data_IF_732531370687
#
_entry.id   IF_732531370687
#
_cell.length_a   1.000
_cell.length_b   1.000
_cell.length_c   1.000
_cell.angle_alpha   90.00
_cell.angle_beta   90.00
_cell.angle_gamma   90.00
#
_symmetry.space_group_name_H-M   'P 1'
#
loop_
_entity.id
_entity.type
_entity.pdbx_description
1 polymer ?
#
# COMPACT_ATOMS: atom_id res chain seq x y z
N UNK A 1 -0.15 -48.09 17.71
CA UNK A 1 -0.77 -47.33 18.74
C UNK A 1 -0.65 -45.93 18.06
N UNK A 2 -1.16 -45.08 17.43
CA UNK A 2 -1.41 -43.51 16.79
C UNK A 2 -1.18 -42.83 18.08
N UNK A 3 0.44 -42.02 18.65
CA UNK A 3 -0.09 -41.34 19.45
C UNK A 3 -0.41 -40.08 19.45
N UNK A 4 -1.55 -39.78 19.71
CA UNK A 4 -2.45 -38.16 19.31
C UNK A 4 -2.03 -36.99 19.59
N UNK A 5 -0.89 -37.23 20.69
CA UNK A 5 -0.28 -36.18 20.80
C UNK A 5 0.63 -35.83 19.30
N UNK A 6 1.57 -36.55 18.96
CA UNK A 6 2.57 -36.79 18.14
C UNK A 6 1.31 -36.09 16.88
N UNK A 7 0.28 -36.73 16.12
CA UNK A 7 -0.63 -36.58 15.78
C UNK A 7 -1.52 -34.79 15.50
N UNK A 8 -1.09 -33.84 16.68
CA UNK A 8 -1.49 -32.63 16.91
C UNK A 8 -0.35 -32.35 16.59
N UNK A 9 0.82 -32.52 17.18
CA UNK A 9 1.87 -31.71 17.07
C UNK A 9 2.19 -31.89 15.30
N UNK A 10 2.27 -32.87 14.70
CA UNK A 10 2.48 -32.69 13.10
C UNK A 10 1.69 -32.23 12.91
N UNK A 11 0.24 -32.02 12.91
CA UNK A 11 -0.85 -31.04 12.27
C UNK A 11 -0.48 -29.45 12.87
N UNK A 12 -0.11 -29.14 13.78
CA UNK A 12 0.17 -27.92 14.26
C UNK A 12 1.69 -27.41 13.36
N UNK A 13 2.62 -28.38 13.51
CA UNK A 13 3.71 -28.02 12.50
C UNK A 13 3.85 -28.08 10.55
N UNK A 14 2.95 -29.00 10.27
CA UNK A 14 2.18 -28.72 9.03
C UNK A 14 1.20 -27.87 8.51
N UNK A 15 0.61 -27.68 9.43
CA UNK A 15 -0.42 -26.28 9.13
C UNK A 15 -0.89 -25.08 9.78
N UNK A 16 0.32 -25.12 11.17
CA UNK A 16 1.02 -23.74 11.63
C UNK A 16 1.16 -22.53 10.83
N UNK A 17 1.03 -21.59 11.78
CA UNK A 17 1.37 -20.28 10.83
C UNK A 17 2.93 -20.27 10.45
N UNK A 18 2.88 -19.82 8.95
CA UNK A 18 4.34 -20.14 8.24
C UNK A 18 4.11 -20.73 6.83
N UNK A 19 5.47 -20.40 6.31
CA UNK A 19 5.23 -20.77 4.49
C UNK A 19 5.34 -22.21 4.76
N UNK A 20 4.60 -22.82 4.33
CA UNK A 20 4.60 -24.37 3.93
C UNK A 20 4.57 -24.73 2.81
N UNK A 21 5.27 -25.47 2.16
CA UNK A 21 5.23 -25.60 0.78
C UNK A 21 4.27 -26.55 0.24
N UNK A 22 3.64 -27.73 1.41
CA UNK A 22 2.61 -28.73 0.93
C UNK A 22 1.40 -28.29 1.12
N UNK A 23 1.28 -26.78 2.00
CA UNK A 23 -0.80 -26.52 2.70
C UNK A 23 -0.61 -25.30 1.01
N UNK A 24 -1.42 -25.28 0.23
CA UNK A 24 -2.07 -24.14 -0.57
C UNK A 24 -2.61 -23.04 -0.21
N UNK A 25 -3.00 -23.26 0.87
CA UNK A 25 -4.35 -21.98 1.78
C UNK A 25 -2.83 -21.12 2.57
N UNK A 26 -1.94 -22.05 3.58
CA UNK A 26 -0.78 -21.48 4.08
C UNK A 26 0.35 -20.34 2.93
N UNK A 27 0.45 -20.57 1.94
CA UNK A 27 1.12 -20.39 1.14
C UNK A 27 0.55 -18.92 0.76
N UNK A 28 -0.67 -18.93 0.29
CA UNK A 28 -1.39 -17.90 -0.54
C UNK A 28 -1.63 -17.32 0.71
N UNK A 29 -1.93 -17.43 2.09
CA UNK A 29 -1.49 -16.42 3.25
C UNK A 29 0.11 -15.61 3.39
N UNK A 30 0.74 -16.10 2.98
CA UNK A 30 1.89 -15.77 3.38
C UNK A 30 2.31 -15.26 2.27
N UNK A 31 2.11 -15.09 1.26
CA UNK A 31 2.18 -14.76 -0.48
C UNK A 31 1.31 -13.01 0.09
N UNK A 32 0.17 -13.63 0.38
CA UNK A 32 -0.54 -12.30 0.81
C UNK A 32 0.31 -10.91 1.49
N UNK A 33 0.70 -11.52 2.58
CA UNK A 33 1.44 -10.63 4.03
C UNK A 33 2.64 -9.99 3.15
N UNK A 34 3.66 -10.83 2.07
CA UNK A 34 4.67 -10.35 1.61
C UNK A 34 4.25 -9.61 0.17
N UNK A 35 3.17 -10.06 -0.43
CA UNK A 35 3.13 -8.87 -1.62
C UNK A 35 2.14 -7.37 -0.66
N UNK A 36 1.42 -7.50 0.24
CA UNK A 36 1.08 -6.20 0.79
C UNK A 36 2.33 -5.77 1.46
N UNK A 37 3.22 -5.86 1.90
CA UNK A 37 4.53 -5.83 2.25
C UNK A 37 5.53 -4.95 1.15
N UNK A 38 5.24 -5.60 0.08
CA UNK A 38 6.02 -5.00 -1.05
C UNK A 38 4.96 -3.53 -1.54
N UNK A 39 4.02 -3.74 -1.98
CA UNK A 39 3.44 -2.66 -1.90
C UNK A 39 3.30 -1.47 -1.39
N UNK A 40 3.70 -1.51 -0.07
CA UNK A 40 4.27 -0.94 1.05
C UNK A 40 5.63 -0.21 1.41
N UNK A 41 6.07 -0.89 0.12
CA UNK A 41 7.74 -0.67 0.08
C UNK A 41 8.06 0.75 -0.72
N UNK A 42 7.14 0.15 -1.78
CA UNK A 42 6.86 1.29 -3.27
C UNK A 42 5.99 2.86 -2.42
N UNK A 43 4.86 2.10 -1.80
CA UNK A 43 4.41 3.70 -0.94
C UNK A 43 5.10 4.44 -0.29
N UNK A 44 6.13 3.92 0.70
CA UNK A 44 6.77 4.50 1.62
C UNK A 44 7.88 5.08 0.86
N UNK A 45 8.50 4.31 -0.41
CA UNK A 45 9.93 5.59 -1.33
C UNK A 45 9.02 6.36 -1.95
N UNK A 46 7.60 6.29 -2.05
CA UNK A 46 6.91 7.16 -2.93
C UNK A 46 6.87 8.63 -1.94
N UNK A 47 6.31 8.58 -0.77
CA UNK A 47 6.09 9.04 0.48
C UNK A 47 7.16 9.84 0.40
N UNK A 48 8.41 9.19 0.62
CA UNK A 48 10.08 9.71 0.84
C UNK A 48 10.40 10.53 -0.27
N UNK A 49 10.19 10.45 -1.45
CA UNK A 49 10.39 11.42 -2.72
C UNK A 49 9.54 12.41 -2.87
N UNK A 50 8.19 12.35 -2.05
CA UNK A 50 7.17 13.84 -1.95
C UNK A 50 7.54 14.45 -1.33
N UNK A 51 8.22 13.64 -0.24
CA UNK A 51 8.90 14.82 1.19
C UNK A 51 10.33 15.36 0.49
N UNK A 52 11.19 14.60 -0.01
CA UNK A 52 12.09 15.25 -0.36
C UNK A 52 11.81 16.52 -1.57
N UNK A 53 11.39 16.45 -2.72
CA UNK A 53 10.59 17.35 -3.85
C UNK A 53 10.00 18.19 -3.18
N UNK A 54 9.68 18.18 -2.23
CA UNK A 54 8.57 19.38 -1.08
C UNK A 54 9.63 20.11 -0.44
N UNK A 55 10.79 19.46 0.14
CA UNK A 55 12.15 20.17 0.62
C UNK A 55 12.88 20.98 -0.52
N UNK A 56 13.04 20.51 -1.55
CA UNK A 56 13.57 21.04 -2.83
C UNK A 56 13.12 22.48 -3.20
N UNK A 57 11.91 22.13 -3.55
CA UNK A 57 10.69 23.13 -4.25
C UNK A 57 10.93 24.19 -3.11
N UNK A 58 10.49 24.26 -1.63
CA UNK A 58 10.98 24.73 -0.34
C UNK A 58 11.86 25.86 -0.75
N UNK A 59 13.06 25.39 -0.95
CA UNK A 59 14.60 25.75 -0.86
C UNK A 59 14.53 26.87 -2.36
N UNK A 60 14.22 26.09 -3.27
CA UNK A 60 13.96 26.71 -4.44
C UNK A 60 13.44 28.17 -4.77
N UNK A 61 11.98 27.80 -4.54
CA UNK A 61 10.59 28.50 -4.86
C UNK A 61 10.16 29.10 -3.34
N UNK A 62 10.68 29.14 -2.56
CA UNK A 62 10.25 30.15 -0.66
C UNK A 62 11.54 30.70 -0.82
N UNK A 63 11.37 31.80 -1.22
CA UNK A 63 12.50 33.12 -0.49
C UNK A 63 12.18 33.43 1.05
N UNK A 64 13.50 33.76 1.48
CA UNK A 64 13.86 34.11 2.76
C UNK A 64 12.93 34.97 3.44
N UNK A 65 11.74 35.32 4.13
CA UNK A 65 11.00 36.46 4.22
C UNK A 65 12.38 37.83 4.51
N UNK A 66 11.99 39.06 3.66
CA UNK A 66 12.44 40.03 4.11
C UNK A 66 11.93 41.45 4.43
N UNK A 67 12.25 42.37 5.13
CA UNK A 67 11.54 43.50 5.06
C UNK A 67 10.54 44.14 4.19
N UNK A 68 11.46 43.92 3.02
CA UNK A 68 10.74 44.44 1.53
C UNK A 68 9.26 43.07 0.77
N UNK A 69 9.77 41.80 1.27
CA UNK A 69 8.80 40.40 0.74
C UNK A 69 8.53 40.19 1.98
N UNK A 70 7.42 40.41 3.11
CA UNK A 70 7.65 39.80 3.88
C UNK A 70 6.71 38.50 4.15
N UNK A 71 6.08 38.40 2.98
CA UNK A 71 5.32 37.35 2.55
C UNK A 71 5.94 36.33 1.23
N UNK A 72 6.03 34.71 1.40
CA UNK A 72 6.38 34.35 0.60
C UNK A 72 5.10 34.19 -1.09
N UNK A 73 5.47 34.30 -2.27
CA UNK A 73 4.11 33.97 -3.37
C UNK A 73 2.88 33.56 -3.07
N UNK A 74 2.15 33.61 -3.24
CA UNK A 74 0.88 32.51 -2.15
C UNK A 74 0.57 31.76 -3.21
N UNK A 75 0.97 31.51 -4.81
CA UNK A 75 1.14 30.60 -5.98
C UNK A 75 1.91 29.35 -5.38
N UNK A 76 3.62 29.67 -4.63
CA UNK A 76 4.03 28.64 -4.61
C UNK A 76 3.80 28.10 -2.82
N UNK A 77 3.13 28.83 -2.61
CA UNK A 77 2.97 27.98 -1.22
C UNK A 77 1.81 27.29 -1.67
N UNK A 78 1.34 27.49 -2.24
CA UNK A 78 0.00 26.20 -2.86
C UNK A 78 0.45 25.32 -3.40
N UNK A 79 1.56 25.04 -4.61
CA UNK A 79 2.00 24.40 -5.03
C UNK A 79 2.84 23.57 -3.95
N UNK A 80 3.67 23.96 -2.87
CA UNK A 80 4.45 23.57 -1.53
C UNK A 80 2.94 22.37 -0.75
N UNK A 81 2.31 23.31 -0.55
CA UNK A 81 0.90 22.58 -0.10
C UNK A 81 0.72 21.17 -0.59
N UNK A 82 0.35 21.46 -2.13
CA UNK A 82 -0.08 20.24 -2.98
C UNK A 82 1.06 18.96 -3.06
N UNK A 83 2.12 19.03 -2.83
CA UNK A 83 3.19 18.09 -2.65
C UNK A 83 2.88 17.19 -1.59
N UNK A 84 2.99 18.12 -0.29
CA UNK A 84 2.77 17.88 1.09
C UNK A 84 1.51 17.06 1.17
N UNK A 85 0.19 17.61 0.45
CA UNK A 85 -0.82 17.18 0.52
C UNK A 85 -1.32 15.20 -0.16
N UNK A 86 -0.48 15.30 -0.99
CA UNK A 86 0.06 14.23 -1.70
C UNK A 86 0.92 13.13 -0.97
N UNK A 87 1.97 13.79 -0.59
CA UNK A 87 2.91 13.02 0.51
C UNK A 87 1.88 12.25 1.67
N UNK A 88 0.93 13.60 2.96
CA UNK A 88 0.20 12.76 2.99
C UNK A 88 -0.72 11.59 2.92
N UNK A 89 -1.50 11.70 1.90
CA UNK A 89 -2.54 10.95 1.17
C UNK A 89 -1.68 9.22 1.03
N UNK A 90 -0.51 9.67 0.62
CA UNK A 90 0.39 8.42 -0.33
C UNK A 90 0.95 7.29 1.46
N UNK A 91 1.35 8.38 2.20
CA UNK A 91 1.42 7.41 3.72
C UNK A 91 0.10 6.95 4.94
N UNK A 92 -0.79 7.64 4.17
CA UNK A 92 -2.03 7.02 4.89
C UNK A 92 -2.95 5.66 4.23
N UNK A 93 -2.67 6.21 2.91
CA UNK A 93 -2.75 4.50 2.13
C UNK A 93 -1.99 3.23 2.49
N UNK A 94 -0.55 3.65 2.68
CA UNK A 94 0.26 2.98 3.45
C UNK A 94 0.12 2.50 4.86
N UNK A 95 -0.30 3.12 5.69
CA UNK A 95 -0.55 2.55 6.94
C UNK A 95 -2.34 1.81 6.81
N UNK A 96 -2.83 2.28 5.77
CA UNK A 96 -4.12 1.12 5.25
C UNK A 96 -3.91 -0.15 5.04
N UNK A 97 -3.05 -0.15 4.07
CA UNK A 97 -2.71 -1.23 3.46
C UNK A 97 -1.90 -2.69 4.23
N UNK A 98 -0.94 -1.75 5.09
CA UNK A 98 -0.37 -2.46 5.91
C UNK A 98 -1.39 -3.10 6.86
N UNK A 99 -2.52 -2.07 7.41
CA UNK A 99 -3.01 -2.54 8.91
C UNK A 99 -4.67 -3.22 8.05
N UNK A 100 -4.64 -4.11 7.00
CA UNK A 100 -5.95 -4.52 6.03
C UNK A 100 -5.45 -6.17 7.02
N UNK A 101 -7.02 -6.64 6.86
CA UNK A 101 -6.92 -7.60 7.12
C UNK A 101 -6.45 -8.60 6.77
N UNK A 102 -6.40 -9.83 7.28
CA UNK A 102 -5.79 -11.39 6.23
C UNK A 102 -6.99 -12.58 6.49
N UNK A 103 -6.85 -13.49 5.76
CA UNK A 103 -7.40 -14.46 6.03
C UNK A 103 -7.04 -15.14 7.49
N UNK A 104 -7.68 -15.44 8.48
CA UNK A 104 -7.21 -16.63 9.52
C UNK A 104 -7.89 -17.85 9.03
N UNK A 105 -6.50 -17.99 9.79
CA UNK A 105 -7.21 -20.12 10.06
C UNK A 105 -7.86 -20.76 10.96
N UNK A 106 -9.33 -19.67 10.41
CA UNK A 106 -10.56 -20.47 11.29
C UNK A 106 -11.10 -21.46 10.92
N UNK A 107 -11.91 -22.35 12.05
CA UNK A 107 -12.81 -23.78 11.16
C UNK A 107 -13.84 -23.50 10.59
N UNK A 108 -14.79 -21.94 10.65
CA UNK A 108 -15.87 -21.42 10.29
C UNK A 108 -15.10 -20.82 8.90
N UNK A 109 -13.81 -20.15 8.85
CA UNK A 109 -13.31 -19.91 6.95
C UNK A 109 -13.33 -21.21 6.33
N UNK A 110 -12.77 -22.43 6.72
CA UNK A 110 -12.30 -23.70 6.05
C UNK A 110 -13.37 -24.14 5.71
N UNK A 111 -14.76 -24.52 6.63
CA UNK A 111 -16.06 -25.00 6.33
C UNK A 111 -16.90 -24.33 5.26
N UNK A 112 -17.48 -22.80 5.23
CA UNK A 112 -17.73 -22.49 4.53
C UNK A 112 -17.27 -21.34 3.62
N UNK A 113 -16.17 -21.02 2.89
CA UNK A 113 -15.83 -20.43 1.74
C UNK A 113 -14.89 -21.65 1.09
N UNK A 114 -15.22 -21.44 0.02
CA UNK A 114 -14.20 -22.34 -1.17
C UNK A 114 -12.66 -21.37 -0.92
N UNK A 115 -11.70 -21.71 0.04
CA UNK A 115 -10.89 -20.95 0.80
C UNK A 115 -9.29 -20.66 -0.44
N UNK A 116 -9.56 -21.73 -1.12
CA UNK A 116 -8.91 -21.19 -2.39
C UNK A 116 -9.02 -20.60 -3.50
N UNK A 117 -10.38 -20.43 -3.89
CA UNK A 117 -10.78 -19.19 -4.67
C UNK A 117 -10.78 -17.94 -4.28
N UNK A 118 -10.89 -18.13 -3.18
CA UNK A 118 -10.87 -16.50 -2.14
C UNK A 118 -9.98 -16.21 -2.03
N UNK A 119 -8.69 -16.75 -1.91
CA UNK A 119 -7.52 -16.37 -1.71
C UNK A 119 -6.76 -16.46 -2.94
N UNK A 120 -6.83 -17.00 -3.95
CA UNK A 120 -6.66 -16.36 -5.83
C UNK A 120 -7.55 -14.89 -5.57
N UNK A 121 -8.39 -14.61 -5.75
CA UNK A 121 -9.10 -13.63 -5.90
C UNK A 121 -8.57 -12.18 -4.43
N UNK A 122 -8.01 -12.98 -3.66
CA UNK A 122 -6.82 -11.75 -3.17
C UNK A 122 -5.83 -11.54 -3.57
N UNK A 123 -5.17 -12.27 -4.22
CA UNK A 123 -4.02 -12.61 -5.20
C UNK A 123 -4.08 -11.38 -6.42
N UNK A 124 -5.09 -11.18 -6.81
CA UNK A 124 -5.69 -10.51 -7.86
C UNK A 124 -5.64 -9.11 -7.35
N UNK A 125 -6.51 -8.91 -6.32
CA UNK A 125 -5.80 -7.46 -5.46
C UNK A 125 -4.99 -6.94 -5.31
N UNK A 126 -4.38 -7.96 -4.44
CA UNK A 126 -2.90 -7.67 -4.13
C UNK A 126 -1.63 -7.54 -5.05
N UNK A 127 -1.47 -8.08 -6.56
CA UNK A 127 -1.08 -7.84 -7.92
C UNK A 127 -1.37 -6.53 -7.91
N UNK A 128 -2.79 -5.62 -8.57
CA UNK A 128 -2.51 -4.70 -8.36
C UNK A 128 -2.35 -3.30 -7.59
N UNK A 129 -2.36 -3.69 -6.51
CA UNK A 129 -1.96 -3.26 -5.58
C UNK A 129 -0.36 -2.50 -6.00
N UNK A 130 0.52 -3.78 -5.71
CA UNK A 130 1.80 -3.65 -6.08
C UNK A 130 2.15 -2.99 -7.65
N UNK A 131 1.39 -3.10 -8.43
CA UNK A 131 1.33 -2.96 -10.04
C UNK A 131 0.90 -1.30 -10.02
N UNK A 132 0.20 -1.10 -8.85
CA UNK A 132 -0.23 0.72 -9.12
C UNK A 132 0.65 1.38 -7.86
N UNK A 133 0.91 0.74 -6.91
CA UNK A 133 2.35 1.07 -6.00
C UNK A 133 3.24 1.73 -6.39
N UNK A 134 3.96 0.46 -7.81
CA UNK A 134 5.37 0.57 -8.25
C UNK A 134 5.34 1.82 -9.20
N UNK A 135 3.64 1.54 -9.66
CA UNK A 135 3.74 2.99 -11.28
C UNK A 135 3.66 4.04 -10.86
N UNK A 136 3.11 4.75 -9.13
CA UNK A 136 3.19 6.10 -8.45
C UNK A 136 4.35 6.11 -8.51
N UNK A 137 5.18 5.41 -7.25
CA UNK A 137 6.79 5.50 -7.28
C UNK A 137 7.65 5.78 -8.72
N UNK A 138 7.73 5.06 -9.72
CA UNK A 138 8.30 5.30 -10.67
C UNK A 138 7.56 6.72 -11.65
N UNK A 139 6.49 7.22 -11.78
CA UNK A 139 6.35 8.62 -11.90
C UNK A 139 6.66 9.72 -11.43
N UNK A 140 6.94 9.29 -9.92
CA UNK A 140 7.83 10.22 -8.93
C UNK A 140 9.27 10.10 -9.26
N UNK A 141 9.75 9.03 -9.53
CA UNK A 141 11.60 8.76 -9.58
C UNK A 141 11.88 10.00 -11.03
N UNK A 142 10.97 10.01 -11.69
CA UNK A 142 11.44 11.05 -12.53
C UNK A 142 11.12 12.03 -12.56
N UNK A 143 10.19 12.63 -10.93
CA UNK A 143 9.94 13.87 -11.36
C UNK A 143 10.55 14.88 -10.65
N UNK A 144 11.37 16.04 -10.82
CA UNK A 144 11.91 17.22 -10.50
C UNK A 144 11.34 18.27 -10.05
N UNK A 145 11.47 19.38 -9.04
CA UNK A 145 10.92 20.80 -9.10
C UNK A 145 10.52 21.08 -10.41
N UNK A 146 11.22 21.25 -10.92
CA UNK A 146 10.72 22.22 -12.59
C UNK A 146 9.93 21.81 -13.11
N UNK A 147 9.88 20.41 -13.52
CA UNK A 147 8.45 19.51 -13.90
C UNK A 147 7.25 19.63 -13.20
N UNK A 148 7.51 19.84 -11.72
CA UNK A 148 6.40 19.68 -10.90
C UNK A 148 5.00 20.85 -11.51
N UNK A 149 3.86 20.35 -11.98
CA UNK A 149 2.75 21.07 -12.45
C UNK A 149 1.33 20.61 -11.92
N UNK A 150 0.61 21.38 -12.04
CA UNK A 150 -1.18 20.88 -11.38
C UNK A 150 -1.56 19.64 -12.08
N UNK A 151 -1.00 19.41 -13.45
CA UNK A 151 -1.40 18.23 -13.95
C UNK A 151 -0.66 17.32 -14.16
N UNK A 152 0.79 17.16 -13.47
CA UNK A 152 1.37 16.20 -12.91
C UNK A 152 0.21 15.64 -11.49
N UNK A 153 0.21 16.79 -10.88
CA UNK A 153 -0.38 16.34 -9.46
C UNK A 153 -1.87 15.81 -9.37
N UNK A 154 -2.48 16.22 -10.44
CA UNK A 154 -3.57 15.76 -10.39
C UNK A 154 -3.53 14.32 -11.39
N UNK A 155 -2.85 13.75 -12.02
CA UNK A 155 -2.09 12.23 -13.05
C UNK A 155 -2.12 11.55 -11.60
N UNK A 156 -1.17 12.27 -10.73
CA UNK A 156 -0.58 11.59 -9.21
C UNK A 156 -1.88 11.18 -8.72
N UNK A 157 -2.79 12.24 -8.29
CA UNK A 157 -4.16 11.93 -7.62
C UNK A 157 -4.73 10.64 -7.81
N UNK A 158 -5.04 10.67 -9.49
CA UNK A 158 -5.65 10.08 -10.00
C UNK A 158 -5.46 8.39 -9.56
N UNK A 159 -4.23 8.04 -9.82
CA UNK A 159 -3.41 7.20 -9.30
C UNK A 159 -3.64 6.98 -8.21
N UNK A 160 -3.28 7.30 -6.87
CA UNK A 160 -3.71 7.14 -6.11
C UNK A 160 -5.05 7.51 -5.57
N UNK A 161 -6.13 7.54 -6.20
CA UNK A 161 -7.45 7.32 -6.44
C UNK A 161 -7.79 5.52 -6.91
N UNK A 162 -6.84 5.50 -7.66
CA UNK A 162 -7.39 3.95 -8.43
C UNK A 162 -6.86 2.87 -7.23
N UNK A 163 -5.82 3.32 -6.81
CA UNK A 163 -4.95 2.84 -5.38
C UNK A 163 -5.84 2.54 -4.35
N UNK A 164 -6.04 3.86 -4.05
CA UNK A 164 -7.51 3.76 -2.74
C UNK A 164 -8.77 2.56 -3.09
N UNK A 165 -9.63 3.16 -4.22
CA UNK A 165 -10.15 1.80 -4.69
C UNK A 165 -10.20 0.49 -4.58
N UNK A 166 -8.80 0.20 -5.03
CA UNK A 166 -8.20 -1.27 -5.39
C UNK A 166 -7.98 -1.62 -3.69
N UNK A 167 -8.05 -0.62 -2.71
CA UNK A 167 -7.78 -1.54 -1.62
C UNK A 167 -8.72 -1.65 -0.97
N UNK A 168 -9.80 -0.51 -1.14
CA UNK A 168 -11.81 -0.45 -0.30
C UNK A 168 -11.71 -1.60 -0.62
N UNK A 169 -11.67 -2.21 -1.96
CA UNK A 169 -12.25 -3.33 -2.52
C UNK A 169 -11.77 -4.61 -2.47
N UNK A 170 -10.92 -4.72 -2.29
CA UNK A 170 -10.18 -5.90 -1.41
C UNK A 170 -10.78 -6.07 0.03
N UNK A 171 -10.68 -4.64 1.00
CA UNK A 171 -11.25 -5.05 2.04
C UNK A 171 -12.93 -5.44 1.64
N UNK A 172 -13.75 -5.03 1.82
CA UNK A 172 -15.19 -5.34 1.02
C UNK A 172 -15.46 -6.86 0.45
N UNK A 173 -14.64 -7.23 -0.25
CA UNK A 173 -14.50 -8.73 -0.41
C UNK A 173 -13.97 -9.59 0.51
N UNK A 174 -13.26 -8.78 1.45
CA UNK A 174 -13.45 -10.24 2.94
C UNK A 174 -14.59 -9.97 3.79
N UNK A 175 -15.44 -8.96 4.04
CA UNK A 175 -16.25 -8.67 4.82
C UNK A 175 -17.82 -9.10 4.62
N UNK A 176 -17.75 -8.75 2.86
CA UNK A 176 -19.09 -9.63 2.39
C UNK A 176 -19.41 -11.11 2.65
N UNK A 177 -20.73 -11.56 3.15
CA UNK A 177 -20.91 -13.17 3.17
C UNK A 177 -21.43 -13.65 1.36
N UNK A 178 -20.80 -14.51 0.71
CA UNK A 178 -21.07 -15.70 -0.46
C UNK A 178 -22.32 -16.15 0.31
#
# INVERSE_FOLDING_TARGET
MDDPILIQQLNLLLTGYGYNLYNVENRARADDLLVRQQACTWLGQAAAQLAQLATDYSQRYIPTATREQPFPPAANLAQLREIKALGDAVSLLDSRIRGMAVPTQDKVWSKFRQESVTLHRLLTFDYQLIAGAKALHDSLSSLTIDEWTNEQAAALRARLHDLETSARQREAFLVTPF
#
